data_IF_013535878078
#
_entry.id   IF_013535878078
#
_cell.length_a   1.000
_cell.length_b   1.000
_cell.length_c   1.000
_cell.angle_alpha   90.00
_cell.angle_beta   90.00
_cell.angle_gamma   90.00
#
_symmetry.space_group_name_H-M   'P 1'
#
loop_
_entity.id
_entity.type
_entity.pdbx_description
1 polymer ?
#
# COMPACT_ATOMS: atom_id res chain seq x y z
N UNK A 1 -0.73 -16.86 -4.20
CA UNK A 1 0.09 -15.97 -3.00
C UNK A 1 -0.40 -16.53 -1.91
N UNK A 2 0.46 -16.84 -0.29
CA UNK A 2 0.55 -16.58 0.72
C UNK A 2 0.32 -15.07 0.56
N UNK A 3 -0.95 -14.66 0.74
CA UNK A 3 -1.20 -12.98 0.59
C UNK A 3 -0.98 -11.99 1.90
N UNK A 4 -0.09 -11.09 1.12
CA UNK A 4 -0.10 -9.98 2.40
C UNK A 4 -1.15 -9.66 2.72
N UNK A 5 -2.16 -10.02 1.97
CA UNK A 5 -4.05 -9.26 2.85
C UNK A 5 -4.24 -10.41 4.37
N UNK A 6 -3.60 -11.57 4.80
CA UNK A 6 -3.40 -12.98 5.74
C UNK A 6 -2.58 -12.09 6.91
N UNK A 7 -1.69 -11.04 6.51
CA UNK A 7 -0.80 -10.74 7.17
C UNK A 7 -1.25 -9.40 8.22
N UNK A 8 -2.31 -8.71 7.18
CA UNK A 8 -3.23 -7.72 7.96
C UNK A 8 -4.20 -7.95 9.38
N UNK A 9 -4.29 -8.81 9.33
CA UNK A 9 -5.07 -9.38 10.87
C UNK A 9 -4.02 -8.96 11.76
N UNK A 10 -3.09 -9.49 11.90
CA UNK A 10 -1.95 -9.15 12.90
C UNK A 10 -1.35 -8.18 13.26
N UNK A 11 -0.87 -7.61 11.94
CA UNK A 11 -1.47 -5.95 12.25
C UNK A 11 -2.33 -5.14 12.74
N UNK A 12 -3.66 -5.51 12.19
CA UNK A 12 -4.82 -4.48 13.00
C UNK A 12 -4.56 -5.18 14.75
N UNK A 13 -4.12 -6.40 14.76
CA UNK A 13 -4.01 -6.17 16.69
C UNK A 13 -3.06 -5.16 17.37
N UNK A 14 -2.21 -4.95 16.48
CA UNK A 14 -1.29 -4.37 17.26
C UNK A 14 -1.34 -2.75 16.40
N UNK A 15 -2.59 -2.36 16.04
CA UNK A 15 -2.56 -1.03 15.45
C UNK A 15 -3.67 -0.26 16.24
N UNK A 16 -2.92 -0.11 17.40
CA UNK A 16 -3.44 1.33 18.25
C UNK A 16 -2.69 2.23 18.82
N UNK A 17 -3.00 3.35 19.54
CA UNK A 17 -2.51 3.98 19.98
C UNK A 17 -1.05 4.71 19.70
N UNK A 18 0.45 4.92 20.46
CA UNK A 18 1.33 5.02 19.59
C UNK A 18 2.16 4.07 18.22
N UNK A 19 1.84 2.73 18.92
CA UNK A 19 2.21 1.52 17.96
C UNK A 19 1.62 1.75 16.29
N UNK A 20 0.66 2.11 16.56
CA UNK A 20 -0.28 2.90 14.87
C UNK A 20 0.39 3.73 14.58
N UNK A 21 0.88 4.56 14.96
CA UNK A 21 1.53 5.69 14.02
C UNK A 21 3.05 5.19 13.43
N UNK A 22 3.68 4.77 14.32
CA UNK A 22 5.03 3.85 14.02
C UNK A 22 4.94 3.20 13.05
N UNK A 23 3.82 2.08 13.69
CA UNK A 23 3.32 1.34 11.95
C UNK A 23 2.88 2.24 10.54
N UNK A 24 2.12 3.38 10.77
CA UNK A 24 2.22 4.09 9.90
C UNK A 24 3.74 4.46 8.79
N UNK A 25 4.28 4.59 9.68
CA UNK A 25 5.94 5.59 9.34
C UNK A 25 6.19 3.80 8.41
N UNK A 26 6.57 3.01 9.55
CA UNK A 26 7.28 1.75 8.99
C UNK A 26 6.20 1.36 7.65
N UNK A 27 5.26 1.32 7.33
CA UNK A 27 4.22 0.58 6.39
C UNK A 27 4.87 1.89 5.07
N UNK A 28 5.03 2.83 5.22
CA UNK A 28 4.79 4.03 4.38
C UNK A 28 6.37 5.17 3.75
N UNK A 29 7.16 4.30 4.49
CA UNK A 29 8.25 5.13 4.32
C UNK A 29 8.94 4.89 3.51
N UNK A 30 9.38 5.59 2.41
CA UNK A 30 10.43 5.31 1.46
C UNK A 30 11.88 5.39 1.46
N UNK A 31 12.11 5.84 2.94
CA UNK A 31 13.80 5.75 3.14
C UNK A 31 13.85 4.49 4.10
N UNK A 32 14.81 3.61 3.95
CA UNK A 32 14.83 2.03 4.67
C UNK A 32 15.20 2.35 5.77
N UNK A 33 16.18 3.85 5.88
CA UNK A 33 16.76 3.83 6.93
C UNK A 33 15.64 4.12 8.08
N UNK A 34 14.14 4.81 7.74
CA UNK A 34 13.04 5.62 8.13
C UNK A 34 12.59 4.63 9.05
N UNK A 35 12.22 3.51 7.87
CA UNK A 35 11.93 2.58 8.15
C UNK A 35 12.67 2.00 9.35
N UNK A 36 13.41 1.30 9.45
CA UNK A 36 14.61 0.34 10.24
C UNK A 36 14.59 1.60 11.15
N UNK A 37 14.14 2.41 11.59
CA UNK A 37 13.95 3.57 13.00
C UNK A 37 13.07 3.11 13.49
N UNK A 38 11.67 3.14 12.48
CA UNK A 38 10.43 2.63 13.33
C UNK A 38 10.73 1.30 13.71
N UNK A 39 11.13 0.30 12.89
CA UNK A 39 11.10 -1.32 13.26
C UNK A 39 12.06 -1.21 14.37
N UNK A 40 13.17 -0.82 14.79
CA UNK A 40 13.62 -0.80 15.81
C UNK A 40 12.89 -0.71 17.37
N UNK A 41 12.24 0.85 17.17
CA UNK A 41 11.23 1.14 18.33
C UNK A 41 10.19 0.51 18.24
N UNK A 42 9.58 -0.41 17.74
CA UNK A 42 8.45 -1.11 17.73
C UNK A 42 8.63 -2.42 18.22
N UNK A 43 9.78 -3.25 18.05
CA UNK A 43 10.49 -4.59 18.22
C UNK A 43 10.56 -4.75 20.00
N UNK A 44 10.58 -3.98 20.93
CA UNK A 44 10.22 -4.34 22.48
C UNK A 44 9.01 -4.69 22.24
N UNK A 45 7.73 -4.21 21.48
CA UNK A 45 6.19 -3.84 22.58
C UNK A 45 5.66 -4.87 21.24
N UNK A 46 5.36 -4.62 19.71
CA UNK A 46 5.42 -5.67 19.13
C UNK A 46 5.30 -7.08 18.52
N UNK A 47 4.88 -8.46 18.46
CA UNK A 47 5.27 -9.68 18.14
C UNK A 47 6.30 -9.67 16.62
N UNK A 48 7.59 -10.61 16.73
CA UNK A 48 7.57 -10.32 15.87
C UNK A 48 7.01 -10.84 14.44
N UNK A 49 6.40 -12.02 14.47
CA UNK A 49 5.77 -12.18 13.30
C UNK A 49 4.52 -11.40 12.45
N UNK A 50 4.09 -10.09 13.88
CA UNK A 50 3.37 -8.85 13.28
C UNK A 50 4.01 -7.91 12.46
N UNK A 51 5.68 -7.59 12.66
CA UNK A 51 6.36 -6.84 12.19
C UNK A 51 6.89 -7.39 11.22
N UNK A 52 7.33 -8.66 10.73
CA UNK A 52 7.43 -9.52 9.58
C UNK A 52 6.25 -9.11 9.09
N UNK A 53 5.16 -9.68 8.84
CA UNK A 53 3.96 -9.20 8.46
C UNK A 53 4.48 -7.72 7.60
N UNK A 54 4.10 -6.48 8.69
CA UNK A 54 4.44 -5.07 8.60
C UNK A 54 5.33 -4.83 6.97
N UNK A 55 6.57 -5.76 7.30
CA UNK A 55 7.64 -5.35 6.50
C UNK A 55 6.95 -6.23 4.75
N UNK A 56 6.73 -6.68 4.73
CA UNK A 56 5.84 -7.42 3.70
C UNK A 56 4.88 -6.91 3.00
N UNK A 57 4.12 -5.95 3.82
CA UNK A 57 2.80 -5.17 3.73
C UNK A 57 3.61 -3.75 3.14
N UNK A 58 4.46 -3.72 3.54
CA UNK A 58 5.82 -2.34 3.42
C UNK A 58 5.86 -2.78 2.10
N UNK A 59 6.87 -3.61 1.37
CA UNK A 59 6.90 -3.98 0.36
C UNK A 59 5.91 -4.32 -0.83
N UNK A 60 5.17 -4.80 -0.52
CA UNK A 60 3.28 -4.25 -1.58
C UNK A 60 3.42 -3.02 -1.97
N UNK A 61 3.05 -2.34 -0.79
CA UNK A 61 2.84 -0.97 -1.00
C UNK A 61 4.26 -0.44 -1.92
N UNK A 62 5.26 -0.89 -1.65
CA UNK A 62 6.02 0.04 -2.30
C UNK A 62 6.39 -0.42 -3.91
N UNK A 63 5.46 -1.88 -4.22
CA UNK A 63 5.32 -1.70 -5.48
C UNK A 63 4.43 -1.82 -6.44
N UNK A 64 3.46 -0.94 -5.42
CA UNK A 64 2.48 -0.62 -6.43
C UNK A 64 2.58 0.30 -7.32
N UNK A 65 2.44 0.89 -8.26
CA UNK A 65 2.51 1.74 -9.08
C UNK A 65 1.70 3.50 -8.19
N UNK A 66 2.58 4.46 -8.57
CA UNK A 66 2.30 5.70 -8.05
C UNK A 66 1.48 6.44 -9.11
N UNK A 67 0.70 7.18 -8.50
CA UNK A 67 -0.53 8.04 -9.48
C UNK A 67 0.02 9.11 -10.30
N UNK A 68 0.51 9.87 -11.28
CA UNK A 68 -0.21 9.28 -12.61
C UNK A 68 0.81 8.53 -12.90
N UNK A 69 -0.02 7.18 -13.54
CA UNK A 69 1.09 5.95 -14.54
C UNK A 69 0.21 5.40 -15.35
N UNK A 70 1.84 4.79 -16.57
CA UNK A 70 0.90 4.31 -18.09
C UNK A 70 0.51 2.71 -17.18
N UNK A 71 -1.01 2.86 -18.03
CA UNK A 71 -1.75 1.03 -18.03
C UNK A 71 -1.29 0.84 -19.36
N UNK A 72 -1.24 -0.44 -19.38
CA UNK A 72 -0.65 -1.21 -20.50
C UNK A 72 -2.26 -2.12 -21.76
N UNK A 73 -3.47 -1.52 -21.04
CA UNK A 73 -4.51 -1.69 -21.79
C UNK A 73 -5.13 -0.52 -21.72
N UNK A 74 -6.12 -0.31 -22.62
CA UNK A 74 -7.22 0.41 -22.94
C UNK A 74 -8.20 0.75 -21.96
N UNK A 75 -9.56 1.92 -21.95
CA UNK A 75 -10.18 1.78 -21.08
C UNK A 75 -10.96 0.87 -21.27
N UNK A 76 -11.65 0.57 -22.54
CA UNK A 76 -12.68 -0.54 -22.21
C UNK A 76 -12.33 -2.00 -21.57
N UNK A 77 -11.11 -2.35 -21.90
CA UNK A 77 -10.40 -3.84 -21.34
C UNK A 77 -10.35 -3.62 -20.40
N UNK A 78 -9.72 -2.26 -19.35
CA UNK A 78 -9.71 -2.48 -18.25
C UNK A 78 -10.95 -2.63 -17.42
N UNK A 79 -11.99 -1.70 -17.98
CA UNK A 79 -13.31 -2.01 -17.13
C UNK A 79 -14.02 -3.17 -17.30
N UNK A 80 -13.67 -3.74 -18.48
CA UNK A 80 -14.54 -5.27 -18.47
C UNK A 80 -13.38 -6.27 -17.74
N UNK A 81 -11.98 -6.03 -17.45
CA UNK A 81 -11.39 -7.32 -17.24
C UNK A 81 -11.72 -7.03 -15.33
N UNK A 82 -11.80 -5.69 -14.89
CA UNK A 82 -11.71 -5.24 -13.51
C UNK A 82 -13.53 -5.12 -12.90
N UNK A 83 -14.27 -5.16 -13.98
CA UNK A 83 -15.19 -5.22 -13.72
C UNK A 83 -15.95 -3.77 -13.21
N UNK A 84 -14.87 -2.85 -13.92
CA UNK A 84 -15.74 -1.41 -13.11
C UNK A 84 -16.72 -0.67 -14.07
N UNK A 85 -17.37 -0.45 -13.58
CA UNK A 85 -18.84 0.66 -14.27
C UNK A 85 -18.03 1.97 -14.84
N UNK A 86 -18.38 2.28 -15.88
CA UNK A 86 -17.78 3.54 -16.39
C UNK A 86 -18.85 5.20 -16.05
N UNK A 87 -18.47 5.61 -15.69
CA UNK A 87 -19.21 6.93 -15.36
C UNK A 87 -18.40 8.11 -16.35
N UNK A 88 -18.90 9.36 -16.79
CA UNK A 88 -18.36 10.28 -17.46
C UNK A 88 -16.77 10.32 -17.51
N UNK A 89 -16.42 11.04 -15.80
CA UNK A 89 -14.79 11.05 -16.63
C UNK A 89 -13.89 10.09 -15.38
N UNK A 90 -15.00 8.73 -15.10
CA UNK A 90 -14.53 7.96 -13.95
C UNK A 90 -14.74 6.66 -14.44
N UNK A 91 -14.45 5.58 -13.94
CA UNK A 91 -14.50 3.77 -13.80
C UNK A 91 -14.74 3.48 -12.18
N UNK A 92 -15.65 3.04 -11.85
CA UNK A 92 -15.68 1.91 -10.47
C UNK A 92 -16.27 0.68 -10.49
N UNK A 93 -15.92 0.44 -9.37
CA UNK A 93 -16.59 -1.31 -8.97
C UNK A 93 -17.08 -0.91 -7.27
N UNK A 94 -17.89 -1.73 -6.50
CA UNK A 94 -18.01 -1.64 -5.32
C UNK A 94 -17.04 -2.65 -4.88
N UNK A 95 -16.19 -2.95 -3.50
CA UNK A 95 -15.78 -3.79 -2.92
C UNK A 95 -16.88 -4.48 -1.73
N UNK A 96 -16.96 -3.68 -1.46
CA UNK A 96 -18.19 -4.10 0.14
C UNK A 96 -19.09 -2.54 0.08
N UNK A 97 -20.30 -2.68 1.06
CA UNK A 97 -21.46 -2.03 1.38
C UNK A 97 -20.06 -0.66 1.54
N UNK A 98 -20.27 0.16 0.67
CA UNK A 98 -20.17 1.66 2.07
C UNK A 98 -18.53 1.61 1.19
N UNK A 99 -17.80 1.08 0.55
CA UNK A 99 -16.59 0.79 -0.17
C UNK A 99 -16.67 0.94 -1.51
N UNK A 100 -16.18 1.88 -2.05
CA UNK A 100 -15.82 2.17 -3.63
C UNK A 100 -14.50 2.17 -4.18
N UNK A 101 -13.97 1.40 -4.88
CA UNK A 101 -12.86 1.30 -5.94
C UNK A 101 -12.70 2.39 -6.97
N UNK A 102 -12.58 3.18 -7.17
CA UNK A 102 -12.54 4.71 -8.34
C UNK A 102 -11.10 4.59 -9.17
N UNK A 103 -10.98 4.69 -10.36
CA UNK A 103 -9.92 5.30 -11.32
C UNK A 103 -10.48 6.27 -12.21
N UNK A 104 -9.37 7.10 -12.40
CA UNK A 104 -9.27 7.86 -13.20
C UNK A 104 -8.87 8.16 -14.27
N UNK A 105 -8.88 8.16 -15.67
CA UNK A 105 -7.82 8.19 -16.52
C UNK A 105 -8.00 8.84 -17.93
N UNK A 106 -6.74 9.22 -18.56
CA UNK A 106 -7.25 9.73 -19.55
C UNK A 106 -6.27 8.91 -20.77
N UNK A 107 -7.48 7.58 -21.46
CA UNK A 107 -6.26 7.19 -22.47
C UNK A 107 -5.49 6.25 -21.64
N UNK A 108 -5.12 5.62 -21.94
CA UNK A 108 -4.05 4.84 -21.03
C UNK A 108 -3.07 5.42 -20.35
N UNK A 109 -3.92 6.45 -19.62
CA UNK A 109 -2.89 7.14 -18.60
C UNK A 109 -3.66 6.85 -17.50
N UNK A 110 -3.62 6.25 -16.12
CA UNK A 110 -4.09 6.11 -15.17
C UNK A 110 -3.78 7.49 -14.10
N UNK A 111 -5.00 8.40 -13.79
CA UNK A 111 -4.56 9.94 -13.26
C UNK A 111 -4.59 9.80 -11.91
N UNK A 112 -5.24 9.06 -11.36
CA UNK A 112 -5.83 8.84 -9.49
C UNK A 112 -6.18 7.20 -9.26
N UNK A 113 -6.24 6.57 -8.63
CA UNK A 113 -6.86 5.79 -7.58
C UNK A 113 -7.45 6.40 -6.60
N UNK A 114 -8.60 6.34 -6.93
CA UNK A 114 -9.63 6.88 -5.36
C UNK A 114 -10.24 5.88 -5.01
N UNK A 115 -10.33 5.89 -3.36
CA UNK A 115 -11.63 5.35 -2.56
C UNK A 115 -12.38 5.82 -1.98
N UNK A 116 -13.50 5.52 -2.35
CA UNK A 116 -14.64 6.21 -1.30
C UNK A 116 -15.20 4.85 -0.24
N UNK A 117 -15.31 5.69 0.86
CA UNK A 117 -15.93 5.12 2.03
C UNK A 117 -16.82 6.04 2.74
N UNK A 118 -18.43 5.78 2.71
CA UNK A 118 -19.08 5.85 3.11
C UNK A 118 -19.53 7.39 2.46
N UNK A 119 -18.89 8.65 2.69
CA UNK A 119 -19.31 9.84 2.06
C UNK A 119 -18.07 10.73 2.00
N UNK A 120 -17.13 10.14 2.18
CA UNK A 120 -15.53 10.74 1.92
C UNK A 120 -14.74 9.71 0.93
N UNK A 121 -14.06 10.82 0.17
CA UNK A 121 -12.96 10.68 -0.54
C UNK A 121 -11.67 10.49 -0.25
N UNK A 122 -11.25 8.99 -0.68
CA UNK A 122 -9.20 9.10 0.05
C UNK A 122 -8.55 9.29 -1.65
N UNK A 123 -7.54 9.60 -2.21
CA UNK A 123 -6.32 9.57 -2.97
C UNK A 123 -5.60 8.39 -3.00
N UNK A 124 -5.53 7.67 -3.63
CA UNK A 124 -4.61 6.26 -3.10
C UNK A 124 -3.23 7.20 -2.75
N UNK A 125 -2.53 7.66 -3.86
CA UNK A 125 -1.39 8.74 -3.22
C UNK A 125 -1.52 9.99 -2.71
N UNK A 126 -0.74 10.36 -1.69
CA UNK A 126 -0.80 11.59 -0.94
C UNK A 126 -0.97 12.68 -1.66
N UNK A 127 -1.89 13.59 -1.40
CA UNK A 127 -2.32 14.95 -2.16
C UNK A 127 -2.36 15.62 -1.21
N UNK A 128 -1.26 17.12 -1.48
CA UNK A 128 -0.14 17.59 -1.80
C UNK A 128 1.19 15.79 -2.04
N UNK A 129 1.73 15.46 -3.26
CA UNK A 129 2.60 14.92 -3.08
C UNK A 129 3.68 15.01 -2.15
N UNK A 130 4.17 13.61 -1.53
CA UNK A 130 4.47 13.34 -0.10
C UNK A 130 5.53 12.51 -1.12
N UNK A 131 6.81 12.18 -0.15
CA UNK A 131 7.73 10.80 -0.24
C UNK A 131 6.68 9.78 0.41
N UNK A 132 5.73 9.45 0.37
CA UNK A 132 5.11 8.40 1.45
C UNK A 132 4.49 7.88 -0.04
N UNK A 133 4.25 6.11 0.15
CA UNK A 133 4.05 5.55 -1.02
C UNK A 133 2.36 5.64 -0.71
N UNK A 134 1.62 5.79 -0.18
CA UNK A 134 0.17 5.93 0.08
C UNK A 134 -0.22 7.31 0.95
N UNK A 135 -1.45 7.71 0.67
CA UNK A 135 -2.02 8.30 1.63
C UNK A 135 -2.37 7.40 2.92
N UNK A 136 -1.80 7.93 4.05
CA UNK A 136 -1.83 7.83 5.71
C UNK A 136 -3.56 7.39 6.09
N UNK A 137 -4.90 7.79 5.55
CA UNK A 137 -5.85 7.74 5.92
C UNK A 137 -5.99 6.32 4.79
N UNK A 138 -5.57 6.21 3.48
CA UNK A 138 -5.99 4.90 3.07
C UNK A 138 -5.18 3.60 3.62
N UNK A 139 -3.89 4.05 4.54
CA UNK A 139 -3.19 2.97 4.90
C UNK A 139 -3.85 2.47 6.10
N UNK A 140 -4.72 3.32 6.88
CA UNK A 140 -5.62 2.95 7.78
C UNK A 140 -7.04 2.44 7.05
N UNK A 141 -7.40 3.09 6.03
CA UNK A 141 -8.55 1.97 5.27
C UNK A 141 -8.19 0.32 4.52
N UNK A 142 -6.66 0.26 4.67
CA UNK A 142 -6.27 -1.42 4.22
C UNK A 142 -5.86 -1.88 5.68
N UNK A 143 -5.43 -1.48 6.82
CA UNK A 143 -5.59 -1.88 7.53
C UNK A 143 -6.95 -2.51 8.22
N UNK A 144 -7.99 -1.47 8.05
CA UNK A 144 -9.59 -1.98 8.45
C UNK A 144 -10.30 -2.69 7.86
N UNK A 145 -9.93 -2.96 6.58
CA UNK A 145 -11.01 -3.80 5.95
C UNK A 145 -9.92 -4.69 5.30
N UNK A 146 -10.31 -5.66 4.49
CA UNK A 146 -9.90 -6.86 4.38
C UNK A 146 -9.89 -6.86 2.38
N UNK A 147 -10.96 -6.38 2.00
CA UNK A 147 -10.92 -6.54 0.62
C UNK A 147 -10.39 -5.45 0.12
N UNK A 148 -10.09 -4.07 0.27
CA UNK A 148 -9.50 -2.73 0.15
C UNK A 148 -7.96 -3.20 -0.92
N UNK A 149 -6.89 -3.65 -0.11
CA UNK A 149 -5.73 -4.26 -0.93
C UNK A 149 -5.63 -5.03 -1.74
N UNK A 150 -6.54 -6.04 -1.55
CA UNK A 150 -6.86 -7.30 -2.93
C UNK A 150 -7.61 -6.36 -4.01
N UNK A 151 -8.39 -5.97 -3.69
CA UNK A 151 -9.16 -5.23 -4.86
C UNK A 151 -8.50 -4.07 -5.58
N UNK A 152 -7.20 -3.27 -4.82
CA UNK A 152 -5.81 -2.51 -5.70
C UNK A 152 -5.31 -3.43 -6.41
N UNK A 153 -4.86 -4.59 -5.68
CA UNK A 153 -4.01 -5.09 -6.31
C UNK A 153 -4.22 -5.70 -7.77
N UNK A 154 -5.88 -6.51 -7.81
CA UNK A 154 -6.33 -7.21 -8.56
C UNK A 154 -6.52 -5.97 -9.75
N UNK A 155 -6.83 -4.60 -9.45
CA UNK A 155 -6.70 -3.34 -10.57
C UNK A 155 -5.58 -3.12 -11.11
N UNK A 156 -4.59 -3.19 -10.23
CA UNK A 156 -3.41 -2.91 -10.80
C UNK A 156 -2.88 -4.37 -11.83
N UNK A 157 -3.25 -5.16 -12.12
CA UNK A 157 -2.94 -6.73 -12.37
C UNK A 157 -4.18 -6.60 -13.61
N UNK A 158 -5.44 -5.94 -13.67
CA UNK A 158 -5.89 -5.34 -15.10
C UNK A 158 -5.35 -4.63 -15.40
N UNK A 159 -4.86 -3.77 -15.04
CA UNK A 159 -3.94 -2.55 -15.86
C UNK A 159 -2.84 -2.90 -16.64
N UNK A 160 -2.19 -4.55 -16.53
CA UNK A 160 -0.94 -4.94 -16.67
C UNK A 160 0.19 -4.23 -16.21
N UNK A 161 -0.25 -4.20 -14.66
CA UNK A 161 1.29 -3.32 -13.95
C UNK A 161 1.23 -4.66 -13.24
N UNK A 162 2.99 -4.76 -13.15
CA UNK A 162 3.82 -6.30 -12.50
C UNK A 162 3.65 -5.83 -10.66
N UNK A 163 3.18 -6.17 -10.29
CA UNK A 163 3.60 -5.85 -8.73
C UNK A 163 4.15 -7.46 -8.17
N UNK A 164 5.54 -7.03 -8.14
CA UNK A 164 6.45 -8.21 -7.52
C UNK A 164 7.02 -7.68 -6.26
N UNK A 165 6.52 -8.19 -4.73
CA UNK A 165 6.75 -7.46 -3.85
C UNK A 165 8.08 -8.74 -3.48
N UNK A 166 9.16 -8.29 -2.27
CA UNK A 166 9.71 -9.21 -1.87
C UNK A 166 9.15 -9.66 -0.95
N UNK A 167 9.29 -10.88 0.01
CA UNK A 167 9.04 -11.36 0.85
C UNK A 167 9.80 -11.87 2.15
N UNK A 168 10.00 -11.42 3.08
CA UNK A 168 10.73 -12.07 4.14
C UNK A 168 9.74 -12.97 4.86
N UNK A 169 10.83 -14.11 5.59
CA UNK A 169 9.75 -15.13 6.53
C UNK A 169 10.90 -14.32 8.04
N UNK A 170 11.59 -13.60 7.83
CA UNK A 170 12.31 -13.17 9.42
C UNK A 170 12.62 -11.87 9.44
N UNK A 171 12.70 -11.03 10.95
CA UNK A 171 13.27 -10.01 10.78
C UNK A 171 14.69 -9.85 10.36
N UNK A 172 15.70 -10.74 10.22
CA UNK A 172 16.82 -10.79 10.41
C UNK A 172 17.15 -10.91 8.86
N UNK A 173 16.34 -11.88 8.08
CA UNK A 173 16.25 -11.89 6.36
C UNK A 173 16.72 -9.97 5.88
N UNK A 174 15.46 -9.58 6.64
CA UNK A 174 15.50 -7.85 6.10
C UNK A 174 16.38 -7.29 6.26
N UNK A 175 17.05 -7.43 7.52
CA UNK A 175 18.04 -6.54 8.07
C UNK A 175 19.10 -6.97 7.18
N UNK A 176 19.38 -8.47 6.65
CA UNK A 176 21.05 -8.84 6.31
C UNK A 176 21.06 -8.11 4.78
N UNK A 177 19.37 -8.27 4.06
CA UNK A 177 18.98 -7.90 2.34
C UNK A 177 19.53 -6.04 2.65
N UNK A 178 19.47 -5.46 3.38
CA UNK A 178 18.91 -3.92 3.62
C UNK A 178 19.87 -3.00 4.37
N UNK A 179 20.88 -3.92 5.25
CA UNK A 179 21.57 -3.60 6.41
C UNK A 179 22.81 -2.19 5.85
N UNK A 180 23.33 -2.71 4.60
CA UNK A 180 23.79 -0.99 3.59
C UNK A 180 23.62 -0.34 3.43
N UNK A 181 21.98 -0.51 2.71
CA UNK A 181 21.15 1.23 2.46
C UNK A 181 20.59 1.64 3.90
N UNK A 182 20.46 0.87 4.90
CA UNK A 182 20.49 1.92 6.04
C UNK A 182 21.23 2.65 6.83
N UNK A 183 22.57 1.89 6.56
CA UNK A 183 23.48 2.92 7.14
C UNK A 183 24.20 3.76 6.26
N UNK A 184 23.69 3.89 5.29
CA UNK A 184 24.08 4.50 4.12
C UNK A 184 23.03 6.26 4.98
N UNK A 185 21.80 5.61 4.28
CA UNK A 185 20.70 6.50 5.07
C UNK A 185 20.62 6.76 6.51
N UNK A 186 21.40 6.63 6.95
CA UNK A 186 21.57 7.01 8.46
C UNK A 186 22.80 7.74 8.83
N UNK A 187 23.59 7.81 7.29
CA UNK A 187 24.77 8.53 7.38
C UNK A 187 24.32 9.98 6.79
N UNK A 188 23.31 10.31 6.13
CA UNK A 188 22.71 11.40 5.50
C UNK A 188 21.77 12.21 6.18
N UNK A 189 21.63 11.85 7.55
CA UNK A 189 20.72 12.32 8.96
C UNK A 189 21.43 12.46 9.68
N UNK A 190 23.53 12.70 9.32
CA UNK A 190 23.72 13.29 10.77
C UNK A 190 24.98 13.90 10.08
#
# INVERSE_FOLDING_TARGET
MLTATSGLSAIRTAYEGETRDLLRVLLNATSLAEANLALEVLKPTVPEKTLVAALNLREVLRTLPSSPFAMRVDEETLARTAGLERRIAAMGKFLAPGLELVVTTAGNLVLDIIIKHGDRKYFWNPVPVTDDYVNTDVLDLVIATDCLLDGVLELSACMGVVCNPKFYLSLEDWGLENVHDVFEGLGDLF
#
